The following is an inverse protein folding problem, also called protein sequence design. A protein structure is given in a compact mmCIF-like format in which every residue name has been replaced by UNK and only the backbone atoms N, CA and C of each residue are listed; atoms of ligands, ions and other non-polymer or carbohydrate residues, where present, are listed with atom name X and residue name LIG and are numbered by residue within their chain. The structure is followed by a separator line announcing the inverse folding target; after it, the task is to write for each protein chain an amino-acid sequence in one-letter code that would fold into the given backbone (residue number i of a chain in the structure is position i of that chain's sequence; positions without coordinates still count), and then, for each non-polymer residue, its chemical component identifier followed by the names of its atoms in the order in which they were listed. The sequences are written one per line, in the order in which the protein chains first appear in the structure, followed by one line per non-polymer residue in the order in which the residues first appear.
data_IF_367259090640
#
_entry.id   IF_367259090640
#
_cell.length_a   1.000
_cell.length_b   1.000
_cell.length_c   1.000
_cell.angle_alpha   90.00
_cell.angle_beta   90.00
_cell.angle_gamma   90.00
#
_symmetry.space_group_name_H-M   'P 1'
#
loop_
_entity.id
_entity.type
_entity.pdbx_description
1 polymer ?
#
# COMPACT_ATOMS: atom_id res chain seq x y z
N UNK A 1 -32.74 -3.40 29.93
CA UNK A 1 -32.14 -2.09 29.74
C UNK A 1 -31.28 -1.88 28.66
N UNK A 2 -31.31 -1.58 27.45
CA UNK A 2 -31.49 -0.59 27.14
C UNK A 2 -30.28 0.40 26.99
N UNK A 3 -29.99 0.52 25.82
CA UNK A 3 -29.22 1.51 25.20
C UNK A 3 -29.17 2.77 24.97
N UNK A 4 -28.86 3.93 25.51
CA UNK A 4 -28.56 4.98 24.16
C UNK A 4 -27.07 5.66 24.28
N UNK A 5 -26.16 5.58 23.07
CA UNK A 5 -26.91 6.25 22.14
C UNK A 5 -26.76 8.18 22.56
N UNK A 6 -25.26 8.45 23.23
CA UNK A 6 -24.79 9.93 23.28
C UNK A 6 -24.65 9.94 21.49
N UNK A 7 -24.87 11.17 20.65
CA UNK A 7 -25.44 12.01 21.20
C UNK A 7 -25.29 13.68 20.29
N UNK A 8 -25.46 13.75 19.49
CA UNK A 8 -24.98 15.01 18.50
C UNK A 8 -26.05 15.85 18.87
N UNK A 9 -25.53 17.29 19.60
CA UNK A 9 -26.38 18.17 19.10
C UNK A 9 -26.01 19.30 18.03
N UNK A 10 -27.10 18.97 17.05
CA UNK A 10 -26.89 20.32 15.89
C UNK A 10 -27.28 21.27 16.69
N UNK A 11 -26.91 22.75 15.88
CA UNK A 11 -27.56 23.73 16.08
C UNK A 11 -28.10 23.92 15.12
N UNK A 12 -29.43 23.99 14.90
CA UNK A 12 -30.40 24.73 14.24
C UNK A 12 -30.98 26.36 14.41
N UNK A 13 -30.40 27.14 13.31
CA UNK A 13 -30.56 28.40 13.39
C UNK A 13 -31.25 28.40 12.04
N UNK A 14 -32.85 29.61 12.41
CA UNK A 14 -33.52 29.43 11.08
C UNK A 14 -33.56 30.66 9.86
N UNK A 15 -34.54 30.34 8.79
CA UNK A 15 -34.59 31.79 8.14
C UNK A 15 -33.93 32.75 7.27
N UNK A 16 -33.87 31.99 6.03
CA UNK A 16 -34.65 33.17 4.96
C UNK A 16 -34.47 34.63 5.34
N UNK A 17 -33.91 35.24 3.79
CA UNK A 17 -34.73 35.99 3.16
C UNK A 17 -34.26 36.12 1.91
N UNK A 18 -35.30 35.97 0.59
CA UNK A 18 -34.99 35.22 -0.95
C UNK A 18 -34.57 36.92 -1.52
N UNK A 19 -33.65 37.10 -2.22
CA UNK A 19 -33.96 38.11 -3.43
C UNK A 19 -32.92 37.81 -4.40
N UNK A 20 -33.63 37.80 -5.80
CA UNK A 20 -32.59 37.62 -7.25
C UNK A 20 -33.58 38.40 -8.38
N UNK A 21 -32.82 38.53 -9.57
CA UNK A 21 -31.96 38.09 -10.32
C UNK A 21 -30.90 39.67 -10.29
N UNK A 22 -30.10 39.24 -11.24
CA UNK A 22 -29.45 40.43 -11.93
C UNK A 22 -28.25 40.42 -13.08
N UNK A 23 -28.53 39.50 -14.11
CA UNK A 23 -27.51 39.19 -15.62
C UNK A 23 -25.93 39.32 -14.95
N UNK A 24 -25.25 38.42 -15.48
CA UNK A 24 -24.01 38.01 -16.12
C UNK A 24 -22.91 37.89 -15.33
N UNK A 25 -21.85 36.72 -15.49
CA UNK A 25 -20.48 36.74 -15.22
C UNK A 25 -20.31 37.11 -14.47
N UNK A 26 -20.13 36.61 -12.95
CA UNK A 26 -19.07 36.78 -11.60
C UNK A 26 -19.11 35.81 -10.88
N UNK A 27 -18.96 34.40 -10.33
CA UNK A 27 -18.20 33.91 -9.49
C UNK A 27 -19.15 33.25 -8.38
N UNK A 28 -18.94 31.76 -8.65
CA UNK A 28 -18.84 31.27 -7.48
C UNK A 28 -20.27 30.69 -6.54
N UNK A 29 -20.08 29.97 -5.44
CA UNK A 29 -19.19 29.08 -4.51
C UNK A 29 -19.99 27.94 -4.07
N UNK A 30 -19.40 26.81 -3.78
CA UNK A 30 -19.49 25.64 -2.89
C UNK A 30 -18.36 26.07 -2.01
N UNK A 31 -18.26 26.43 -0.77
CA UNK A 31 -17.32 26.34 0.04
C UNK A 31 -17.51 25.46 1.26
N UNK A 32 -16.58 24.81 1.09
CA UNK A 32 -15.34 24.38 1.81
C UNK A 32 -15.32 24.10 3.50
N UNK A 33 -14.74 22.93 3.78
CA UNK A 33 -13.69 22.65 4.95
C UNK A 33 -13.14 21.49 4.92
N UNK A 34 -11.77 21.36 5.00
CA UNK A 34 -10.49 22.63 5.14
C UNK A 34 -9.00 21.48 5.07
N UNK A 35 -8.28 21.67 4.09
CA UNK A 35 -7.76 22.69 3.36
C UNK A 35 -7.43 22.09 2.22
N UNK A 36 -6.98 23.02 0.97
CA UNK A 36 -6.30 22.67 0.08
C UNK A 36 -5.28 23.89 -0.57
N UNK A 37 -4.07 23.92 -0.63
CA UNK A 37 -3.26 24.88 -0.87
C UNK A 37 -3.70 25.29 -2.55
N UNK A 38 -3.73 26.59 -2.85
CA UNK A 38 -3.79 27.29 -3.77
C UNK A 38 -3.19 26.92 -5.08
N UNK A 39 -3.43 26.79 -6.47
CA UNK A 39 -3.29 26.38 -7.49
C UNK A 39 -1.84 26.55 -8.23
N UNK A 40 -0.96 25.66 -7.41
CA UNK A 40 0.33 25.39 -8.14
C UNK A 40 0.29 23.77 -9.00
N UNK A 41 0.44 23.92 -10.62
CA UNK A 41 0.75 22.88 -11.14
C UNK A 41 1.01 21.62 -10.98
N UNK A 42 0.80 20.59 -10.19
CA UNK A 42 1.99 19.50 -9.79
C UNK A 42 3.37 19.48 -10.45
N UNK A 43 4.09 19.89 -9.93
CA UNK A 43 5.61 19.78 -10.54
C UNK A 43 5.50 18.47 -11.14
N UNK A 44 6.48 17.84 -12.26
CA UNK A 44 6.86 16.51 -12.95
C UNK A 44 7.56 15.61 -11.58
N UNK A 45 7.69 16.65 -10.58
CA UNK A 45 8.62 15.39 -9.22
C UNK A 45 7.46 14.91 -8.57
N UNK A 46 6.17 16.34 -7.90
CA UNK A 46 5.48 15.79 -7.29
C UNK A 46 4.13 14.81 -8.17
N UNK A 47 4.73 14.43 -9.09
CA UNK A 47 3.20 13.68 -10.08
C UNK A 47 3.84 12.12 -10.04
N UNK A 48 5.40 12.46 -9.92
CA UNK A 48 6.31 11.09 -10.15
C UNK A 48 6.13 10.42 -8.61
N UNK A 49 5.96 11.34 -7.80
CA UNK A 49 5.81 11.15 -6.27
C UNK A 49 4.56 9.88 -6.03
N UNK A 50 3.53 11.11 -6.18
CA UNK A 50 2.26 10.37 -6.33
C UNK A 50 1.76 9.01 -7.15
N UNK A 51 2.70 8.88 -8.12
CA UNK A 51 2.28 7.85 -9.15
C UNK A 51 3.22 6.40 -8.21
N UNK A 52 3.99 6.77 -8.34
CA UNK A 52 5.23 5.54 -7.10
C UNK A 52 3.88 5.48 -5.69
N UNK A 53 3.97 6.26 -5.34
CA UNK A 53 2.84 5.88 -3.94
C UNK A 53 1.49 5.03 -4.37
N UNK A 54 0.57 5.48 -5.17
CA UNK A 54 0.15 4.84 -5.56
C UNK A 54 -0.12 3.39 -6.31
N UNK A 55 1.45 3.11 -7.09
CA UNK A 55 1.69 1.97 -7.36
C UNK A 55 1.85 0.87 -6.36
N UNK A 56 2.53 1.71 -5.37
CA UNK A 56 3.08 0.84 -4.10
C UNK A 56 1.37 0.39 -2.97
N UNK A 57 0.89 1.22 -2.94
CA UNK A 57 -0.50 0.76 -2.57
C UNK A 57 -1.28 -0.17 -2.82
N UNK A 58 -1.78 -0.36 -4.55
CA UNK A 58 -2.05 -0.80 -5.48
C UNK A 58 -1.26 -2.37 -5.54
N UNK A 59 -0.22 -2.57 -5.00
CA UNK A 59 0.70 -3.53 -4.75
C UNK A 59 0.89 -4.32 -3.56
N UNK A 60 0.34 -3.36 -2.64
CA UNK A 60 0.33 -3.51 -1.39
C UNK A 60 -0.87 -4.18 -1.23
N UNK A 61 -1.80 -4.05 -1.65
CA UNK A 61 -3.30 -4.88 -1.71
C UNK A 61 -3.66 -5.91 -2.25
N UNK A 62 -2.88 -6.25 -3.45
CA UNK A 62 -2.84 -7.56 -4.45
C UNK A 62 -1.72 -8.56 -3.91
N UNK A 63 -1.10 -7.83 -3.28
CA UNK A 63 0.45 -8.14 -2.89
C UNK A 63 0.40 -10.41 -2.74
N UNK A 64 -0.83 -10.85 -2.15
CA UNK A 64 -1.34 -12.36 -2.05
C UNK A 64 -1.66 -12.56 -3.53
N UNK A 65 -2.29 -11.82 -4.65
CA UNK A 65 -2.69 -12.78 -6.02
C UNK A 65 -1.23 -12.92 -6.81
N UNK A 66 -1.08 -13.64 -7.27
CA UNK A 66 -0.01 -14.27 -8.23
C UNK A 66 -0.22 -13.51 -9.30
N UNK A 67 -1.79 -13.08 -9.76
CA UNK A 67 -2.17 -12.58 -10.96
C UNK A 67 -1.30 -10.94 -10.60
N UNK A 68 -1.19 -10.66 -9.44
CA UNK A 68 -0.72 -9.26 -9.72
C UNK A 68 0.97 -9.14 -10.52
N UNK A 69 0.96 -8.64 -11.77
CA UNK A 69 2.02 -8.23 -12.91
C UNK A 69 2.52 -7.03 -13.21
N UNK A 70 3.62 -6.53 -13.33
CA UNK A 70 3.91 -5.37 -14.47
C UNK A 70 2.93 -4.84 -14.70
N UNK A 71 1.99 -5.49 -15.57
CA UNK A 71 0.99 -4.88 -16.63
C UNK A 71 -0.29 -4.49 -15.52
N UNK A 72 -0.46 -5.62 -14.56
CA UNK A 72 -1.62 -4.88 -13.94
C UNK A 72 -1.65 -3.54 -12.99
N UNK A 73 -0.46 -3.40 -12.59
CA UNK A 73 0.30 -2.39 -11.74
C UNK A 73 -0.29 -1.58 -12.92
N UNK A 74 0.26 -1.07 -13.98
CA UNK A 74 1.02 -0.07 -14.55
C UNK A 74 -0.91 0.16 -15.13
N UNK A 75 -1.93 -0.61 -15.90
CA UNK A 75 -3.20 -0.27 -15.84
C UNK A 75 -3.66 0.08 -15.00
N UNK A 76 -3.86 -0.02 -13.75
CA UNK A 76 -4.23 0.09 -12.10
C UNK A 76 -4.07 1.35 -11.77
N UNK A 77 -3.11 2.07 -11.84
CA UNK A 77 -2.39 3.33 -11.50
C UNK A 77 -3.13 4.12 -12.64
N UNK A 78 -3.62 4.08 -13.53
CA UNK A 78 -4.15 5.15 -14.72
C UNK A 78 -3.72 6.01 -15.22
N UNK A 79 -2.34 5.44 -15.53
CA UNK A 79 -1.08 6.59 -15.82
C UNK A 79 -0.57 5.78 -17.04
N UNK A 80 -0.19 6.80 -17.91
CA UNK A 80 1.01 6.08 -18.89
C UNK A 80 1.78 5.42 -18.66
N UNK A 81 2.05 4.18 -19.35
CA UNK A 81 3.79 3.34 -18.82
C UNK A 81 4.71 3.75 -18.47
N UNK A 82 5.30 4.58 -19.28
CA UNK A 82 6.46 5.49 -19.39
C UNK A 82 6.61 6.49 -18.24
N UNK A 83 5.37 6.74 -17.59
CA UNK A 83 5.17 7.84 -16.45
C UNK A 83 5.34 6.88 -15.02
N UNK A 84 4.53 5.99 -14.90
CA UNK A 84 5.04 4.64 -14.22
C UNK A 84 6.47 4.08 -14.24
N UNK A 85 7.51 4.33 -15.00
CA UNK A 85 8.24 3.44 -15.10
C UNK A 85 9.44 4.71 -15.15
N UNK A 86 9.05 5.86 -14.81
CA UNK A 86 10.23 7.05 -14.77
C UNK A 86 9.63 6.65 -13.28
N UNK A 87 8.40 7.27 -12.23
CA UNK A 87 8.85 6.76 -11.31
C UNK A 87 9.21 6.04 -10.27
N UNK A 88 9.42 4.72 -10.97
CA UNK A 88 10.33 4.40 -10.09
C UNK A 88 11.49 4.17 -10.60
N UNK A 89 11.94 4.50 -11.91
CA UNK A 89 13.72 4.70 -12.23
C UNK A 89 14.05 6.25 -11.38
N UNK A 90 13.42 6.61 -11.13
CA UNK A 90 13.50 8.20 -9.75
C UNK A 90 14.40 7.55 -8.56
N UNK A 91 13.93 6.42 -8.34
CA UNK A 91 14.35 5.32 -6.89
C UNK A 91 15.23 4.62 -7.13
N UNK A 92 16.00 4.16 -8.55
CA UNK A 92 16.92 2.93 -9.05
C UNK A 92 15.99 1.71 -8.33
N UNK A 93 14.62 2.01 -8.37
CA UNK A 93 13.39 0.35 -8.35
C UNK A 93 12.82 0.62 -10.12
N UNK A 94 12.60 -1.02 -10.12
CA UNK A 94 11.79 -1.39 -11.01
C UNK A 94 10.41 -1.98 -10.39
N UNK A 95 9.38 -2.02 -11.40
CA UNK A 95 8.30 -2.43 -10.10
C UNK A 95 7.44 -3.90 -10.32
N UNK A 96 8.46 -5.14 -10.69
CA UNK A 96 8.62 -6.35 -10.73
C UNK A 96 9.59 -6.17 -9.33
N UNK A 97 10.93 -5.20 -9.30
CA UNK A 97 11.47 -5.22 -8.17
C UNK A 97 10.98 -5.05 -6.59
N UNK A 98 9.64 -4.20 -7.01
CA UNK A 98 9.06 -4.18 -5.50
C UNK A 98 7.85 -5.08 -5.45
N UNK A 99 7.69 -5.02 -5.91
CA UNK A 99 6.30 -6.10 -6.24
C UNK A 99 7.31 -7.72 -5.70
N UNK A 100 8.13 -8.24 -6.09
CA UNK A 100 9.27 -9.24 -5.44
C UNK A 100 9.96 -9.20 -4.23
N UNK A 101 10.43 -7.59 -3.41
CA UNK A 101 10.24 -7.30 -2.47
C UNK A 101 9.55 -7.41 -1.39
N UNK A 102 8.12 -6.51 -1.52
CA UNK A 102 7.38 -6.51 -0.76
C UNK A 102 6.87 -8.05 -0.58
N UNK A 103 6.83 -9.04 -1.59
CA UNK A 103 6.41 -10.34 -1.38
C UNK A 103 7.24 -11.26 -0.35
N UNK A 104 8.40 -11.28 -0.29
CA UNK A 104 9.91 -11.66 0.25
C UNK A 104 9.62 -11.33 1.52
N UNK A 105 9.28 -9.74 1.67
CA UNK A 105 9.51 -8.98 3.42
C UNK A 105 8.11 -9.69 3.66
N UNK A 106 7.04 -9.79 3.38
CA UNK A 106 5.58 -10.62 4.10
C UNK A 106 6.33 -12.15 3.98
N UNK A 107 6.62 -12.49 3.06
CA UNK A 107 7.34 -14.50 4.17
C UNK A 107 8.26 -14.36 4.99
N UNK A 108 8.94 -13.19 5.24
CA UNK A 108 9.91 -13.00 6.40
C UNK A 108 9.35 -12.30 7.59
N UNK A 109 8.03 -11.88 7.49
CA UNK A 109 7.38 -11.58 8.94
C UNK A 109 6.63 -12.91 9.07
N UNK A 110 6.13 -13.64 8.11
CA UNK A 110 5.36 -15.12 8.51
C UNK A 110 6.19 -16.27 8.79
N UNK A 111 7.43 -16.10 8.39
CA UNK A 111 8.45 -16.95 9.35
C UNK A 111 8.70 -16.47 10.53
N UNK A 112 8.50 -15.47 10.82
CA UNK A 112 9.11 -14.49 12.13
C UNK A 112 8.09 -14.51 13.05
N UNK A 113 7.10 -15.14 12.74
CA UNK A 113 5.69 -15.28 13.65
C UNK A 113 5.46 -16.57 13.52
N UNK A 114 4.66 -16.93 14.80
CA UNK A 114 3.76 -18.24 15.44
C UNK A 114 2.71 -18.60 14.62
N UNK A 115 2.19 -19.57 13.92
CA UNK A 115 3.12 -21.14 14.19
C UNK A 115 3.92 -21.14 13.52
N UNK A 116 5.28 -21.22 13.76
CA UNK A 116 6.39 -21.45 13.02
C UNK A 116 6.43 -23.11 12.11
N UNK A 117 5.30 -23.79 12.06
CA UNK A 117 5.34 -24.94 11.75
C UNK A 117 4.77 -25.10 10.19
N UNK A 118 4.09 -24.11 9.70
CA UNK A 118 3.70 -24.11 8.10
C UNK A 118 4.59 -24.20 7.46
N UNK A 119 4.66 -25.02 5.98
CA UNK A 119 5.28 -25.42 5.08
C UNK A 119 6.16 -23.80 4.67
N UNK A 120 7.46 -24.08 4.32
CA UNK A 120 7.63 -22.77 3.69
C UNK A 120 7.30 -22.71 2.11
N UNK A 121 7.07 -23.85 1.59
CA UNK A 121 6.41 -24.05 0.25
C UNK A 121 4.81 -23.11 0.50
N UNK A 122 3.76 -23.45 1.39
CA UNK A 122 2.66 -23.29 1.34
C UNK A 122 2.96 -21.24 2.09
N UNK A 123 3.52 -20.96 2.55
CA UNK A 123 4.12 -19.45 2.90
C UNK A 123 4.21 -18.63 1.55
N UNK A 124 5.12 -19.29 0.54
CA UNK A 124 5.48 -18.86 -1.03
C UNK A 124 4.29 -18.45 -1.40
N UNK A 125 3.38 -19.80 -1.75
CA UNK A 125 2.14 -19.64 -2.42
C UNK A 125 1.30 -18.27 -1.77
N UNK A 126 1.08 -18.44 -0.47
CA UNK A 126 0.32 -17.74 0.32
C UNK A 126 0.72 -16.18 0.44
N UNK A 127 2.35 -15.91 -0.37
CA UNK A 127 2.69 -14.55 -0.64
C UNK A 127 2.58 -14.27 -2.25
N UNK A 128 1.97 -14.98 -2.82
CA UNK A 128 1.77 -14.75 -4.24
C UNK A 128 2.78 -15.45 -5.04
N UNK A 129 3.95 -16.15 -4.37
CA UNK A 129 4.99 -16.57 -5.81
C UNK A 129 4.39 -18.04 -6.09
N UNK A 130 4.25 -17.58 -7.80
CA UNK A 130 3.49 -18.84 -8.95
C UNK A 130 4.95 -20.26 -8.60
N UNK A 131 6.10 -19.94 -8.22
CA UNK A 131 6.42 -21.51 -8.01
C UNK A 131 7.79 -21.02 -7.03
N UNK A 132 8.01 -22.12 -6.19
CA UNK A 132 9.29 -22.13 -5.33
C UNK A 132 10.46 -22.12 -5.59
N UNK A 133 10.70 -22.53 -6.74
CA UNK A 133 12.33 -22.42 -7.37
C UNK A 133 12.48 -21.00 -7.31
N UNK A 134 11.24 -20.15 -7.87
CA UNK A 134 12.09 -19.00 -8.29
C UNK A 134 11.47 -18.23 -6.95
N UNK A 135 10.52 -18.07 -6.07
CA UNK A 135 10.55 -17.92 -4.79
C UNK A 135 12.27 -18.45 -3.68
N UNK A 136 12.70 -19.21 -3.98
CA UNK A 136 14.08 -19.38 -2.98
C UNK A 136 15.15 -18.64 -3.52
N UNK A 137 15.18 -18.86 -5.18
CA UNK A 137 16.14 -18.17 -5.88
C UNK A 137 16.35 -16.69 -5.62
N UNK A 138 15.18 -16.45 -5.45
CA UNK A 138 14.89 -14.60 -5.24
C UNK A 138 15.33 -14.35 -3.87
N UNK A 139 14.28 -15.34 -3.00
CA UNK A 139 15.01 -15.04 -1.08
C UNK A 139 16.37 -15.27 -0.92
N UNK A 140 17.08 -15.93 -1.72
CA UNK A 140 18.55 -16.18 -1.40
C UNK A 140 19.21 -14.61 -1.92
N UNK A 141 18.70 -14.45 -2.59
CA UNK A 141 19.61 -13.33 -3.67
C UNK A 141 19.30 -11.87 -2.90
N UNK A 142 17.80 -11.74 -2.36
CA UNK A 142 17.19 -10.30 -1.52
C UNK A 142 17.39 -10.48 -0.03
N UNK A 143 17.75 -11.85 0.44
CA UNK A 143 17.64 -11.74 1.96
C UNK A 143 18.91 -12.39 2.74
N UNK A 144 20.10 -12.82 1.36
CA UNK A 144 21.24 -13.56 1.80
C UNK A 144 21.13 -15.11 2.52
N UNK A 145 19.76 -15.56 2.63
CA UNK A 145 20.07 -16.66 3.17
C UNK A 145 18.95 -17.94 3.03
N UNK A 146 18.89 -18.65 3.20
CA UNK A 146 17.66 -19.85 2.75
C UNK A 146 16.59 -19.49 3.20
N UNK A 147 15.25 -19.72 3.06
CA UNK A 147 13.91 -19.52 3.85
C UNK A 147 14.19 -20.31 5.21
N UNK A 148 14.98 -21.60 5.01
CA UNK A 148 14.76 -22.48 6.12
C UNK A 148 16.03 -22.11 7.13
N UNK A 149 17.03 -21.47 6.93
CA UNK A 149 17.87 -21.43 7.83
C UNK A 149 17.44 -19.72 8.72
N UNK A 150 16.42 -18.89 7.84
CA UNK A 150 16.24 -17.71 8.26
C UNK A 150 15.04 -18.37 9.45
N UNK A 151 13.98 -18.79 9.14
CA UNK A 151 12.91 -19.72 10.24
C UNK A 151 14.16 -20.49 11.32
N UNK A 152 15.18 -20.85 11.07
CA UNK A 152 15.50 -21.70 12.15
C UNK A 152 16.51 -20.18 13.06
N UNK A 153 16.67 -18.75 12.33
CA UNK A 153 17.32 -17.96 13.39
C UNK A 153 16.46 -17.57 13.92
N UNK A 154 14.83 -17.35 13.57
CA UNK A 154 13.82 -16.30 14.11
C UNK A 154 13.58 -17.42 14.99
N UNK A 155 13.52 -18.79 15.28
CA UNK A 155 13.19 -19.60 16.15
C UNK A 155 13.92 -19.38 17.11
N UNK A 156 14.98 -19.58 17.27
CA UNK A 156 16.20 -19.26 18.08
C UNK A 156 15.86 -18.09 19.14
N UNK A 157 15.75 -16.80 18.69
CA UNK A 157 15.59 -15.64 19.04
C UNK A 157 14.33 -15.33 19.46
N UNK A 158 13.12 -16.15 19.15
CA UNK A 158 12.05 -16.16 20.10
C UNK A 158 12.13 -17.16 21.31
N UNK A 159 12.37 -18.22 21.16
CA UNK A 159 13.01 -19.14 22.24
C UNK A 159 13.95 -18.32 23.49
N UNK A 160 14.56 -17.61 23.10
CA UNK A 160 15.73 -16.75 23.82
C UNK A 160 14.64 -15.70 24.42
N UNK A 161 13.39 -15.05 23.86
CA UNK A 161 12.62 -14.34 24.57
C UNK A 161 11.96 -14.67 25.35
N UNK A 162 11.37 -15.74 25.10
CA UNK A 162 10.39 -16.32 26.27
C UNK A 162 10.51 -17.74 26.82
N UNK A 163 11.33 -17.57 27.49
CA UNK A 163 12.27 -18.21 28.73
C UNK A 163 12.47 -16.90 29.38
N UNK A 164 11.74 -16.12 30.11
CA UNK A 164 12.64 -15.84 31.26
C UNK A 164 13.11 -16.33 32.93
N UNK A 165 14.22 -16.41 33.19
CA UNK A 165 14.43 -17.42 34.31
C UNK A 165 13.30 -17.70 35.55
#
# INVERSE_FOLDING_TARGET
MVVPATGQPRPDIDLCVMSAPGRGCFLRLIAQIDKAPRTEHPSARQTLDWVYRQACTIIQEHLRDFSLTVNFVVAAVRCSRPTVYRAFAQRNQTVAGVIRMMRLQLVCTLLAAPPFNVPIETLAYRCGFEDVRTFNRCFRREIGTSPGEFRARMLALWMERIAPD
#
